data_IF_133465241939
#
_entry.id   IF_133465241939
#
_cell.length_a   1.000
_cell.length_b   1.000
_cell.length_c   1.000
_cell.angle_alpha   90.00
_cell.angle_beta   90.00
_cell.angle_gamma   90.00
#
_symmetry.space_group_name_H-M   'P 1'
#
loop_
_entity.id
_entity.type
_entity.pdbx_description
1 polymer ?
#
# COMPACT_ATOMS: atom_id res chain seq x y z
N UNK A 1 -87.55 8.09 50.61
CA UNK A 1 -86.46 7.60 50.37
C UNK A 1 -86.84 5.84 50.23
N UNK A 2 -86.53 4.89 48.97
CA UNK A 2 -87.14 4.08 48.85
C UNK A 2 -85.98 3.11 49.00
N UNK A 3 -86.22 2.11 50.35
CA UNK A 3 -85.12 1.23 50.45
C UNK A 3 -85.44 0.10 49.97
N UNK A 4 -84.18 0.27 48.54
CA UNK A 4 -84.30 -0.86 48.19
C UNK A 4 -84.51 -2.70 48.82
N UNK A 5 -85.06 -3.69 48.88
CA UNK A 5 -84.92 -4.80 49.48
C UNK A 5 -83.64 -5.19 49.64
N UNK A 6 -83.56 -6.08 50.52
CA UNK A 6 -81.90 -6.09 50.77
C UNK A 6 -81.20 -6.96 49.94
N UNK A 7 -82.38 -7.94 49.31
CA UNK A 7 -81.46 -9.16 48.12
C UNK A 7 -81.39 -8.48 47.13
N UNK A 8 -81.99 -7.21 46.76
CA UNK A 8 -81.66 -6.88 45.31
C UNK A 8 -80.70 -5.78 45.32
N UNK A 9 -80.11 -5.49 46.37
CA UNK A 9 -79.16 -4.49 46.54
C UNK A 9 -77.69 -5.50 46.49
N UNK A 10 -77.78 -6.80 47.33
CA UNK A 10 -76.50 -7.83 47.27
C UNK A 10 -76.54 -8.40 45.64
N UNK A 11 -77.65 -8.29 44.72
CA UNK A 11 -77.67 -8.65 43.88
C UNK A 11 -76.53 -7.76 43.16
N UNK A 12 -77.38 -6.39 42.83
CA UNK A 12 -76.63 -5.21 42.38
C UNK A 12 -75.13 -5.23 42.36
N UNK A 13 -74.75 -5.37 43.65
CA UNK A 13 -73.42 -5.56 44.40
C UNK A 13 -72.54 -6.56 43.92
N UNK A 14 -73.03 -8.03 43.71
CA UNK A 14 -72.23 -8.92 42.93
C UNK A 14 -72.30 -8.82 41.46
N UNK A 15 -73.51 -8.24 40.85
CA UNK A 15 -73.32 -7.74 39.60
C UNK A 15 -71.86 -6.60 39.20
N UNK A 16 -72.00 -5.83 40.03
CA UNK A 16 -71.00 -4.67 40.31
C UNK A 16 -69.41 -5.26 40.19
N UNK A 17 -69.45 -6.03 41.50
CA UNK A 17 -68.37 -6.54 41.52
C UNK A 17 -67.32 -7.64 40.51
N UNK A 18 -68.17 -8.38 40.12
CA UNK A 18 -68.59 -9.20 38.32
C UNK A 18 -68.18 -8.84 37.47
N UNK A 19 -68.68 -6.95 37.12
CA UNK A 19 -68.04 -6.25 36.18
C UNK A 19 -67.08 -5.86 36.63
N UNK A 20 -66.75 -4.92 37.56
CA UNK A 20 -65.12 -4.84 37.47
C UNK A 20 -63.72 -5.97 37.35
N UNK A 21 -64.12 -7.09 38.33
CA UNK A 21 -63.47 -8.24 37.85
C UNK A 21 -63.45 -8.33 36.23
N UNK A 22 -64.48 -8.28 35.54
CA UNK A 22 -64.27 -8.90 34.40
C UNK A 22 -63.57 -7.24 33.53
N UNK A 23 -63.83 -6.24 34.17
CA UNK A 23 -62.64 -5.44 33.16
C UNK A 23 -61.36 -5.57 33.43
N UNK A 24 -61.09 -5.33 34.75
CA UNK A 24 -59.80 -5.95 35.51
C UNK A 24 -58.70 -7.12 34.42
N UNK A 25 -59.52 -8.24 34.77
CA UNK A 25 -59.35 -9.70 33.81
C UNK A 25 -58.90 -8.72 32.39
N UNK A 26 -59.77 -8.15 31.76
CA UNK A 26 -59.72 -7.61 30.25
C UNK A 26 -58.18 -7.37 29.98
N UNK A 27 -58.18 -6.28 30.90
CA UNK A 27 -57.20 -4.60 31.09
C UNK A 27 -55.40 -6.08 31.42
N UNK A 28 -55.55 -6.58 32.28
CA UNK A 28 -54.52 -7.53 32.62
C UNK A 28 -54.19 -8.38 31.34
N UNK A 29 -54.99 -9.29 31.04
CA UNK A 29 -54.92 -10.08 30.06
C UNK A 29 -54.84 -9.90 28.69
N UNK A 30 -55.25 -8.94 28.15
CA UNK A 30 -55.21 -8.78 26.70
C UNK A 30 -54.43 -7.11 26.87
N UNK A 31 -54.28 -6.27 27.33
CA UNK A 31 -53.28 -5.07 27.34
C UNK A 31 -52.35 -4.84 27.39
N UNK A 32 -51.61 -5.79 28.80
CA UNK A 32 -50.67 -5.41 29.56
C UNK A 32 -49.51 -6.54 28.11
N UNK A 33 -49.78 -7.56 27.76
CA UNK A 33 -49.11 -8.01 26.76
C UNK A 33 -49.13 -7.50 25.35
N UNK A 34 -50.17 -6.82 25.14
CA UNK A 34 -49.91 -6.09 23.83
C UNK A 34 -49.04 -5.13 23.60
N UNK A 35 -48.48 -3.84 24.99
CA UNK A 35 -47.70 -3.31 25.10
C UNK A 35 -46.28 -3.62 25.44
N UNK A 36 -45.97 -4.67 25.73
CA UNK A 36 -44.65 -5.66 26.20
C UNK A 36 -44.63 -5.88 24.61
N UNK A 37 -45.30 -6.35 23.51
CA UNK A 37 -44.88 -6.67 22.25
C UNK A 37 -44.61 -5.83 21.43
N UNK A 38 -45.17 -4.42 21.36
CA UNK A 38 -44.93 -3.56 20.63
C UNK A 38 -43.67 -2.93 20.95
N UNK A 39 -42.63 -2.90 22.53
CA UNK A 39 -41.74 -2.64 23.45
C UNK A 39 -40.57 -3.31 22.09
N UNK A 40 -40.71 -4.26 22.42
CA UNK A 40 -39.69 -5.58 21.71
C UNK A 40 -39.39 -5.69 20.71
N UNK A 41 -40.68 -5.52 19.20
CA UNK A 41 -40.60 -4.92 18.30
C UNK A 41 -40.04 -3.83 18.14
N UNK A 42 -40.22 -2.60 18.89
CA UNK A 42 -39.10 -1.59 18.02
C UNK A 42 -38.38 -1.46 19.34
N UNK A 43 -37.74 -2.05 20.17
CA UNK A 43 -36.48 -2.34 20.72
C UNK A 43 -35.70 -3.32 19.30
N UNK A 44 -36.14 -4.42 18.65
CA UNK A 44 -35.80 -4.95 17.97
C UNK A 44 -35.37 -4.53 16.43
N UNK A 45 -35.85 -3.42 15.72
CA UNK A 45 -35.94 -2.58 14.71
C UNK A 45 -35.06 -1.80 15.42
N UNK A 46 -34.90 -1.15 16.18
CA UNK A 46 -33.90 -0.19 16.46
C UNK A 46 -32.41 -0.74 16.23
N UNK A 47 -32.27 -2.39 16.57
CA UNK A 47 -31.17 -2.87 16.92
C UNK A 47 -30.96 -3.69 15.54
N UNK A 48 -31.51 -3.68 14.79
CA UNK A 48 -31.80 -4.09 13.00
C UNK A 48 -31.23 -2.73 12.39
N UNK A 49 -31.90 -1.44 12.43
CA UNK A 49 -31.26 -0.64 11.78
C UNK A 49 -29.68 0.23 12.46
N UNK A 50 -29.53 -0.19 13.77
CA UNK A 50 -28.26 -0.24 14.36
C UNK A 50 -27.11 -0.99 13.52
N UNK A 51 -27.53 -2.25 13.16
CA UNK A 51 -26.69 -2.96 12.55
C UNK A 51 -26.79 -2.70 11.08
N UNK A 52 -27.44 -2.56 10.20
CA UNK A 52 -27.30 -1.81 9.14
C UNK A 52 -26.63 -0.60 8.67
N UNK A 53 -26.70 0.56 9.99
CA UNK A 53 -26.18 1.63 9.77
C UNK A 53 -24.49 1.55 10.08
N UNK A 54 -24.18 0.53 10.86
CA UNK A 54 -22.77 0.19 11.37
C UNK A 54 -22.06 -0.44 9.97
N UNK A 55 -23.08 -1.78 9.59
CA UNK A 55 -22.27 -2.28 8.34
C UNK A 55 -22.30 -1.66 7.50
N UNK A 56 -22.83 -0.52 6.92
CA UNK A 56 -22.76 0.76 5.75
C UNK A 56 -21.62 1.23 6.31
N UNK A 57 -21.68 1.58 7.59
CA UNK A 57 -20.01 2.66 8.00
C UNK A 57 -19.16 1.89 7.47
N UNK A 58 -18.96 0.69 8.18
CA UNK A 58 -18.15 -0.32 7.72
C UNK A 58 -17.58 -0.42 5.94
N UNK A 59 -18.71 -0.75 5.22
CA UNK A 59 -18.33 -0.67 3.96
C UNK A 59 -17.70 0.81 3.05
N UNK A 60 -18.15 1.80 3.58
CA UNK A 60 -17.77 3.58 3.44
C UNK A 60 -16.71 3.49 3.81
N UNK A 61 -15.86 2.84 5.05
CA UNK A 61 -14.49 2.70 5.42
C UNK A 61 -13.86 2.24 4.49
N UNK A 62 -14.20 1.35 3.83
CA UNK A 62 -13.80 0.15 3.25
C UNK A 62 -13.12 0.52 2.02
N UNK A 63 -14.27 1.48 1.30
CA UNK A 63 -14.00 1.96 -0.09
C UNK A 63 -12.82 2.50 -0.29
N UNK A 64 -11.73 3.70 0.64
CA UNK A 64 -11.23 4.45 0.11
C UNK A 64 -9.89 3.71 0.53
N UNK A 65 -10.00 2.72 1.46
CA UNK A 65 -8.74 1.78 2.29
C UNK A 65 -8.38 1.46 0.90
N UNK A 66 -9.53 0.33 -0.13
CA UNK A 66 -9.47 -0.39 -1.35
C UNK A 66 -8.95 0.56 -2.42
N UNK A 67 -8.47 1.54 -2.33
CA UNK A 67 -8.84 2.38 -3.66
C UNK A 67 -6.98 2.76 -3.17
N UNK A 68 -6.58 3.06 -1.99
CA UNK A 68 -5.42 3.18 -1.79
C UNK A 68 -4.26 2.13 -2.00
N UNK A 69 -5.28 0.95 -1.58
CA UNK A 69 -4.32 -0.44 -2.13
C UNK A 69 -3.98 -0.50 -3.74
N UNK A 70 -5.18 -0.66 -3.99
CA UNK A 70 -5.20 -0.63 -5.31
C UNK A 70 -4.17 0.65 -6.05
N UNK A 71 -4.38 1.74 -5.92
CA UNK A 71 -3.29 3.02 -6.35
C UNK A 71 -1.42 2.49 -5.71
N UNK A 72 -1.60 1.79 -4.61
CA UNK A 72 -0.27 1.24 -3.79
C UNK A 72 0.37 0.17 -4.81
N UNK A 73 -0.76 -0.50 -5.23
CA UNK A 73 -0.33 -2.04 -5.95
C UNK A 73 0.04 -1.46 -7.34
N UNK A 74 -0.76 -0.42 -7.74
CA UNK A 74 -0.18 -0.01 -9.37
C UNK A 74 0.96 0.84 -8.95
N UNK A 75 1.77 1.29 -8.39
CA UNK A 75 2.88 2.14 -8.12
C UNK A 75 3.85 1.26 -8.12
N UNK A 76 3.77 -0.14 -7.30
CA UNK A 76 4.63 -1.14 -6.98
C UNK A 76 5.08 -1.50 -8.21
N UNK A 77 3.65 -1.86 -8.93
CA UNK A 77 3.86 -2.48 -10.23
C UNK A 77 4.26 -1.87 -10.97
N UNK A 78 3.67 -0.72 -11.53
CA UNK A 78 5.05 0.51 -12.54
C UNK A 78 6.81 0.12 -11.62
N UNK A 79 6.85 0.31 -10.76
CA UNK A 79 8.43 0.33 -10.37
C UNK A 79 8.93 -1.15 -10.29
N UNK A 80 8.30 -2.16 -9.97
CA UNK A 80 8.90 -3.57 -10.61
C UNK A 80 9.26 -4.27 -11.84
N UNK A 81 7.73 -3.40 -12.92
CA UNK A 81 8.24 -3.55 -14.06
C UNK A 81 9.26 -2.98 -14.52
N UNK A 82 10.12 -1.74 -14.04
CA UNK A 82 11.54 -1.11 -14.44
C UNK A 82 12.68 -1.89 -13.89
N UNK A 83 12.42 -2.84 -12.87
CA UNK A 83 13.47 -3.46 -12.01
C UNK A 83 14.29 -4.84 -12.51
N UNK A 84 15.39 -5.17 -12.55
CA UNK A 84 16.36 -6.02 -13.56
C UNK A 84 15.21 -7.16 -13.14
N UNK A 85 15.27 -7.52 -14.69
CA UNK A 85 14.56 -8.93 -14.80
C UNK A 85 15.27 -9.73 -16.03
N UNK A 86 14.95 -11.23 -15.82
CA UNK A 86 15.22 -11.99 -16.63
C UNK A 86 17.02 -12.62 -16.49
N UNK A 87 17.93 -12.22 -17.68
CA UNK A 87 19.23 -12.37 -17.48
C UNK A 87 19.96 -11.05 -16.99
N UNK A 88 19.87 -11.01 -15.81
CA UNK A 88 20.47 -9.51 -14.98
C UNK A 88 21.68 -9.08 -15.72
N UNK A 89 22.67 -10.20 -16.56
CA UNK A 89 23.91 -9.21 -17.13
C UNK A 89 23.69 -8.80 -18.27
N UNK A 90 22.48 -9.38 -18.96
CA UNK A 90 22.13 -9.01 -20.72
C UNK A 90 21.48 -7.40 -19.85
N UNK A 91 20.57 -7.59 -19.03
CA UNK A 91 19.98 -6.06 -18.72
C UNK A 91 20.57 -5.15 -18.44
N UNK A 92 21.92 -5.39 -17.92
CA UNK A 92 22.20 -3.95 -17.06
C UNK A 92 23.34 -3.70 -18.18
N UNK A 93 23.71 -3.89 -19.26
CA UNK A 93 24.37 -4.61 -20.25
C UNK A 93 23.37 -3.49 -21.14
N UNK A 94 22.54 -4.08 -21.52
CA UNK A 94 21.50 -3.28 -22.54
C UNK A 94 21.01 -1.61 -22.19
N UNK A 95 20.75 -1.65 -20.67
CA UNK A 95 20.27 -0.25 -20.24
C UNK A 95 21.52 0.61 -19.98
N UNK A 96 22.84 0.42 -19.57
CA UNK A 96 23.20 1.35 -19.01
C UNK A 96 24.50 1.88 -20.32
N UNK A 97 24.05 0.85 -21.98
CA UNK A 97 24.24 1.14 -22.81
C UNK A 97 23.65 2.31 -23.60
N UNK A 98 22.32 2.14 -23.66
CA UNK A 98 20.50 3.07 -23.85
C UNK A 98 21.31 3.85 -23.58
N UNK A 99 21.64 4.27 -22.02
CA UNK A 99 21.54 5.48 -21.16
C UNK A 99 22.57 5.96 -21.92
N UNK A 100 23.62 5.89 -22.14
CA UNK A 100 25.43 6.28 -21.87
C UNK A 100 24.77 7.05 -23.55
N UNK A 101 24.54 6.31 -24.66
CA UNK A 101 24.47 6.96 -25.76
C UNK A 101 23.82 8.53 -26.24
N UNK A 102 23.46 9.09 -24.82
CA UNK A 102 23.04 10.72 -24.72
C UNK A 102 24.32 10.93 -24.11
N UNK A 103 25.37 10.80 -23.09
CA UNK A 103 26.59 11.30 -22.48
C UNK A 103 27.52 11.08 -23.19
N UNK A 104 28.66 11.37 -23.29
CA UNK A 104 30.16 10.77 -23.34
C UNK A 104 31.11 10.50 -22.56
N UNK A 105 30.67 9.27 -22.25
CA UNK A 105 31.29 8.29 -20.94
C UNK A 105 31.35 6.92 -22.05
N UNK A 106 32.46 6.46 -21.66
CA UNK A 106 32.72 5.16 -22.46
C UNK A 106 32.66 3.87 -21.27
N UNK A 107 32.11 3.11 -21.23
CA UNK A 107 31.65 1.66 -20.19
C UNK A 107 32.38 0.73 -20.86
N UNK A 108 33.78 -0.18 -21.31
CA UNK A 108 34.13 -1.29 -21.75
C UNK A 108 33.60 -2.51 -20.97
N UNK A 109 33.79 -2.44 -19.63
CA UNK A 109 33.93 -3.55 -18.87
C UNK A 109 33.10 -3.36 -17.79
N UNK A 110 32.09 -4.71 -17.71
CA UNK A 110 31.09 -5.38 -16.79
C UNK A 110 31.67 -6.15 -16.17
N UNK A 111 31.40 -6.28 -14.62
CA UNK A 111 31.23 -7.44 -13.94
C UNK A 111 29.99 -8.48 -14.40
N UNK A 112 30.17 -9.46 -14.08
CA UNK A 112 29.07 -10.49 -13.64
C UNK A 112 28.43 -9.91 -12.41
N UNK A 113 26.81 -10.12 -12.26
CA UNK A 113 26.42 -9.72 -11.31
C UNK A 113 26.53 -10.60 -9.96
N UNK A 114 26.51 -10.02 -8.62
CA UNK A 114 26.73 -10.41 -7.42
C UNK A 114 25.50 -9.91 -6.59
N UNK A 115 24.67 -11.23 -6.96
CA UNK A 115 23.12 -11.35 -5.80
C UNK A 115 23.33 -11.04 -4.49
N UNK A 116 22.74 -10.49 -3.51
CA UNK A 116 22.57 -10.75 -2.16
C UNK A 116 21.31 -10.17 -1.98
N UNK A 117 20.76 -10.83 -0.47
CA UNK A 117 19.77 -10.50 -0.37
C UNK A 117 20.03 -8.85 0.66
N UNK A 118 18.66 -8.34 0.40
CA UNK A 118 18.57 -6.83 1.11
C UNK A 118 17.73 -6.68 2.16
N UNK A 119 18.83 -6.86 3.00
CA UNK A 119 17.71 -6.96 4.27
C UNK A 119 17.62 -5.87 4.92
N UNK A 120 16.29 -4.93 4.46
CA UNK A 120 16.27 -3.57 4.75
C UNK A 120 15.16 -3.38 5.75
N UNK A 121 14.46 -4.56 5.69
CA UNK A 121 13.31 -5.04 6.72
C UNK A 121 12.71 -6.89 6.66
N UNK A 122 12.76 -7.29 7.68
CA UNK A 122 12.06 -8.88 7.58
C UNK A 122 11.16 -8.82 6.87
N UNK A 123 11.43 -10.24 5.94
CA UNK A 123 10.49 -10.47 5.26
C UNK A 123 10.55 -9.40 3.78
N UNK A 124 11.47 -8.53 3.40
CA UNK A 124 11.66 -7.89 2.31
C UNK A 124 11.59 -9.11 0.80
N UNK A 125 10.86 -8.96 -0.02
CA UNK A 125 10.78 -10.40 -1.24
C UNK A 125 12.20 -9.88 -2.00
N UNK A 126 12.31 -8.44 -2.24
CA UNK A 126 13.71 -8.57 -2.86
C UNK A 126 15.18 -8.67 -3.04
N UNK A 127 15.56 -9.26 -3.83
CA UNK A 127 17.22 -9.43 -3.51
C UNK A 127 17.97 -8.35 -4.42
N UNK A 128 19.21 -7.69 -4.07
CA UNK A 128 19.83 -6.83 -4.79
C UNK A 128 20.77 -7.42 -5.81
N UNK A 129 21.33 -6.58 -6.84
CA UNK A 129 21.92 -7.26 -7.63
C UNK A 129 23.30 -5.87 -7.89
N UNK A 130 24.62 -6.69 -7.63
CA UNK A 130 25.25 -5.54 -7.64
C UNK A 130 26.67 -5.80 -9.20
N UNK A 131 26.39 -4.88 -9.86
CA UNK A 131 27.73 -4.63 -10.97
C UNK A 131 28.57 -4.03 -10.98
N UNK A 132 29.82 -4.19 -10.98
CA UNK A 132 30.61 -3.11 -11.07
C UNK A 132 31.06 -2.58 -12.55
N UNK A 133 31.23 -1.50 -12.85
CA UNK A 133 31.31 -0.86 -14.13
C UNK A 133 33.00 -0.37 -14.24
N UNK A 134 33.29 -0.21 -15.31
CA UNK A 134 34.91 0.12 -15.23
C UNK A 134 34.76 1.10 -16.62
N UNK A 135 35.17 1.69 -16.63
CA UNK A 135 35.26 2.94 -17.62
C UNK A 135 35.85 4.43 -17.82
N UNK A 136 35.95 4.88 -18.69
CA UNK A 136 36.79 6.25 -18.97
C UNK A 136 35.61 7.41 -19.50
N UNK A 137 35.65 8.64 -18.76
CA UNK A 137 34.95 10.00 -19.10
C UNK A 137 35.75 11.15 -18.92
N UNK A 138 35.29 12.07 -19.25
CA UNK A 138 35.68 13.54 -18.57
C UNK A 138 35.24 14.04 -17.33
N UNK A 139 35.70 14.51 -16.56
CA UNK A 139 35.00 14.68 -15.03
C UNK A 139 33.52 14.95 -14.84
N UNK A 140 33.23 16.23 -15.91
CA UNK A 140 31.68 16.85 -15.88
C UNK A 140 31.14 15.92 -16.83
N UNK A 141 31.43 15.50 -17.44
CA UNK A 141 30.45 14.16 -18.44
C UNK A 141 29.98 12.62 -17.48
N UNK A 142 31.22 12.88 -16.88
CA UNK A 142 31.09 11.57 -15.63
C UNK A 142 29.64 11.81 -14.81
N UNK A 143 30.02 13.21 -13.93
CA UNK A 143 29.04 13.67 -12.79
C UNK A 143 27.46 14.04 -13.32
N UNK A 144 27.58 14.57 -14.79
CA UNK A 144 25.93 14.17 -15.50
C UNK A 144 25.96 13.15 -15.63
N UNK A 145 26.55 12.38 -16.05
CA UNK A 145 26.25 11.09 -16.45
C UNK A 145 25.45 10.07 -15.26
N UNK A 146 26.15 10.25 -13.95
CA UNK A 146 25.67 9.49 -12.72
C UNK A 146 24.69 10.74 -12.39
N UNK A 147 24.43 11.78 -12.39
CA UNK A 147 22.81 12.38 -11.84
C UNK A 147 21.63 12.29 -12.80
N UNK A 148 22.05 11.95 -13.82
CA UNK A 148 21.11 11.81 -15.00
C UNK A 148 20.39 10.34 -15.02
N UNK A 149 21.33 9.51 -14.47
CA UNK A 149 21.18 7.99 -14.35
C UNK A 149 20.26 7.75 -13.04
N UNK A 150 21.10 8.01 -11.46
CA UNK A 150 20.27 7.74 -10.42
C UNK A 150 18.91 8.31 -10.46
N UNK A 151 18.77 9.85 -11.43
CA UNK A 151 16.86 10.63 -11.43
C UNK A 151 16.09 9.43 -12.56
N UNK A 152 17.05 8.84 -13.47
CA UNK A 152 16.04 8.31 -14.27
C UNK A 152 15.44 7.09 -14.04
N UNK A 153 16.82 6.18 -13.06
CA UNK A 153 16.27 5.06 -12.15
C UNK A 153 16.06 4.79 -11.18
N UNK A 154 15.46 5.45 -9.96
CA UNK A 154 15.03 5.60 -9.09
C UNK A 154 15.46 3.94 -7.78
N UNK A 155 15.28 3.19 -8.50
CA UNK A 155 15.53 2.08 -7.73
C UNK A 155 17.07 1.40 -8.12
N UNK A 156 17.69 2.18 -8.66
CA UNK A 156 19.45 2.23 -9.09
C UNK A 156 20.07 2.90 -8.19
N UNK A 157 21.35 2.18 -7.44
CA UNK A 157 21.80 2.83 -6.63
C UNK A 157 23.69 3.05 -7.43
N UNK A 158 24.00 4.65 -7.40
CA UNK A 158 25.22 4.57 -8.00
C UNK A 158 26.59 4.41 -6.60
N UNK A 159 27.65 3.26 -6.58
CA UNK A 159 28.04 3.04 -5.11
C UNK A 159 29.46 3.00 -5.56
N UNK A 160 30.45 3.20 -4.45
CA UNK A 160 31.64 2.99 -4.35
C UNK A 160 32.76 3.64 -5.55
N UNK A 161 32.31 5.19 -5.86
CA UNK A 161 33.28 5.19 -7.10
C UNK A 161 34.41 5.64 -6.98
N UNK A 162 35.39 5.14 -7.74
CA UNK A 162 36.35 5.58 -7.51
C UNK A 162 37.30 5.61 -8.91
N UNK A 163 37.82 7.23 -8.59
CA UNK A 163 38.44 8.01 -10.10
C UNK A 163 39.48 8.03 -10.14
N UNK A 164 40.28 8.01 -10.87
CA UNK A 164 41.51 7.81 -11.25
C UNK A 164 41.81 8.61 -12.71
N UNK A 165 43.07 9.30 -12.89
CA UNK A 165 43.31 9.87 -13.80
C UNK A 165 44.03 8.85 -14.77
N UNK A 166 43.66 9.06 -16.04
CA UNK A 166 44.13 7.98 -16.94
C UNK A 166 45.70 8.15 -17.50
N UNK A 167 46.46 7.99 -16.84
CA UNK A 167 48.37 7.70 -16.85
C UNK A 167 48.27 7.49 -18.10
N UNK A 168 48.75 8.21 -19.18
CA UNK A 168 49.01 7.88 -21.05
C UNK A 168 50.66 8.05 -20.91
N UNK A 169 50.92 7.08 -21.05
CA UNK A 169 52.66 6.58 -21.33
C UNK A 169 53.83 7.87 -21.49
N UNK A 170 53.68 8.55 -21.38
CA UNK A 170 54.75 9.77 -22.43
C UNK A 170 53.76 11.03 -22.45
N UNK A 171 54.39 12.52 -21.92
CA UNK A 171 53.79 13.13 -23.40
C UNK A 171 54.59 13.15 -24.53
N UNK A 172 54.15 11.81 -25.52
CA UNK A 172 54.54 12.66 -26.85
C UNK A 172 54.06 13.93 -26.90
N UNK A 173 54.99 14.87 -27.59
CA UNK A 173 54.72 16.05 -28.01
C UNK A 173 53.41 16.46 -28.56
N UNK A 174 52.67 15.74 -29.03
CA UNK A 174 51.41 15.61 -30.23
C UNK A 174 49.99 14.87 -29.19
N UNK A 175 50.25 14.79 -27.92
CA UNK A 175 48.75 14.31 -27.58
C UNK A 175 48.05 15.36 -27.33
N UNK A 176 46.57 16.01 -28.12
CA UNK A 176 45.76 16.81 -27.43
C UNK A 176 45.61 17.15 -26.54
N UNK A 177 45.42 18.21 -25.47
CA UNK A 177 45.31 18.49 -24.46
C UNK A 177 44.00 17.87 -23.84
N UNK A 178 42.72 17.89 -24.58
CA UNK A 178 41.89 17.04 -24.42
C UNK A 178 41.78 15.80 -23.46
N UNK A 179 42.81 14.58 -24.25
CA UNK A 179 43.16 13.62 -24.16
C UNK A 179 43.73 13.68 -22.69
N UNK A 180 44.34 14.53 -21.96
CA UNK A 180 44.88 14.46 -20.51
C UNK A 180 44.35 15.00 -19.40
N UNK A 181 42.96 15.55 -20.04
CA UNK A 181 41.62 16.01 -18.97
C UNK A 181 40.64 14.35 -18.49
N UNK A 182 41.15 12.83 -19.15
CA UNK A 182 40.51 11.57 -19.50
C UNK A 182 40.47 11.37 -17.75
N UNK A 183 39.53 10.63 -17.40
CA UNK A 183 39.44 9.92 -16.00
C UNK A 183 38.96 8.43 -16.35
N UNK A 184 39.67 7.47 -15.70
CA UNK A 184 39.07 6.19 -15.55
C UNK A 184 38.82 6.27 -14.48
N UNK A 185 37.29 5.58 -14.08
CA UNK A 185 36.59 5.09 -13.13
C UNK A 185 36.47 3.51 -13.04
N UNK A 186 35.61 4.04 -11.80
CA UNK A 186 35.36 2.46 -11.30
C UNK A 186 33.85 2.75 -10.46
N UNK A 187 33.03 1.94 -10.81
CA UNK A 187 31.70 2.16 -9.74
C UNK A 187 31.24 0.85 -9.68
N UNK A 188 29.96 0.72 -8.76
CA UNK A 188 29.35 0.09 -8.73
C UNK A 188 27.54 0.10 -8.63
N UNK A 189 27.37 -0.18 -9.67
CA UNK A 189 25.75 0.11 -9.62
C UNK A 189 24.67 -1.32 -8.99
N UNK A 190 24.08 -0.96 -8.49
CA UNK A 190 23.58 -1.85 -7.67
C UNK A 190 21.81 -1.85 -7.49
N UNK A 191 21.45 -2.45 -8.11
CA UNK A 191 19.68 -2.66 -8.46
C UNK A 191 18.99 -3.58 -7.45
N UNK A 192 17.30 -3.54 -7.52
CA UNK A 192 16.80 -4.63 -7.16
C UNK A 192 16.54 -5.63 -8.43
N UNK A 193 16.16 -6.49 -7.91
CA UNK A 193 15.62 -7.33 -8.66
C UNK A 193 14.04 -7.79 -8.64
N UNK A 194 13.20 -8.00 -9.77
CA UNK A 194 11.90 -8.32 -9.63
C UNK A 194 11.74 -9.87 -9.12
N UNK A 195 10.71 -10.31 -8.03
CA UNK A 195 10.68 -11.55 -7.67
C UNK A 195 10.27 -12.35 -8.88
N UNK A 196 10.90 -13.50 -9.11
CA UNK A 196 10.28 -14.43 -9.58
C UNK A 196 8.64 -15.19 -9.31
N UNK A 197 7.73 -15.02 -9.76
CA UNK A 197 6.92 -15.51 -8.94
C UNK A 197 6.79 -17.01 -9.52
#
# INVERSE_FOLDING_TARGET
MNKLPKEKRDRIIAVAIATVIAIAGIWYGLIRPQQAKLGDSARTTIKAQEKVTNAKRRVEKEKPIQIELDAARQGLKAIEDEMASGDLYSWIIVTVNKFRAAHRVEIPQFSREQVREVNVIPGFPYKGATFTVRGTAYYHDLGKFIADFENTFPHVRLLNLEIEPVNLPSPSAQSKPEEQERLSFKMDIVTLIKPTT
#
